data_IF_771733907059
#
_entry.id   IF_771733907059
#
_cell.length_a   1.000
_cell.length_b   1.000
_cell.length_c   1.000
_cell.angle_alpha   90.00
_cell.angle_beta   90.00
_cell.angle_gamma   90.00
#
_symmetry.space_group_name_H-M   'P 1'
#
loop_
_entity.id
_entity.type
_entity.pdbx_description
1 polymer ?
#
# COMPACT_ATOMS: atom_id res chain seq x y z
N UNK A 1 10.78 16.53 30.39
CA UNK A 1 10.62 15.16 28.90
C UNK A 1 12.53 15.10 29.21
N UNK A 2 12.04 14.13 28.87
CA UNK A 2 13.85 13.23 28.51
C UNK A 2 14.03 13.57 26.97
N UNK A 3 12.91 13.28 26.35
CA UNK A 3 12.39 13.74 24.83
C UNK A 3 12.42 15.26 24.05
N UNK A 4 13.26 15.24 23.38
CA UNK A 4 12.12 16.01 22.37
C UNK A 4 12.31 16.15 20.54
N UNK A 5 11.48 15.77 20.29
CA UNK A 5 10.48 15.92 18.50
C UNK A 5 11.21 17.55 17.66
N UNK A 6 12.04 17.14 17.02
CA UNK A 6 12.80 18.33 16.13
C UNK A 6 12.06 18.02 14.33
N UNK A 7 11.71 18.67 13.94
CA UNK A 7 11.66 18.83 12.29
C UNK A 7 13.28 19.32 12.01
N UNK A 8 13.30 18.70 10.78
CA UNK A 8 14.97 18.49 10.40
C UNK A 8 14.59 19.12 8.70
N UNK A 9 15.87 20.51 8.50
CA UNK A 9 15.34 20.96 6.79
C UNK A 9 16.47 19.97 6.05
N UNK A 10 16.93 20.41 4.76
CA UNK A 10 17.78 19.55 3.67
C UNK A 10 18.74 19.30 3.90
N UNK A 11 19.63 20.12 4.66
CA UNK A 11 20.82 19.95 5.01
C UNK A 11 21.32 18.84 5.80
N UNK A 12 20.09 18.17 6.38
CA UNK A 12 19.99 16.98 7.62
C UNK A 12 19.81 15.68 6.54
N UNK A 13 20.32 15.24 5.06
CA UNK A 13 19.62 14.61 4.35
C UNK A 13 20.30 13.42 4.55
N UNK A 14 21.66 13.66 4.71
CA UNK A 14 22.97 12.54 4.66
C UNK A 14 23.32 11.79 5.70
N UNK A 15 22.63 13.03 6.97
CA UNK A 15 22.70 12.41 8.26
C UNK A 15 20.95 11.25 8.47
N UNK A 16 20.39 11.75 8.27
CA UNK A 16 19.37 10.74 7.94
C UNK A 16 19.30 9.72 7.74
N UNK A 17 19.84 9.52 6.30
CA UNK A 17 20.19 8.38 5.47
C UNK A 17 21.22 7.46 6.31
N UNK A 18 22.45 8.03 7.26
CA UNK A 18 23.35 7.07 7.48
C UNK A 18 22.82 7.00 8.91
N UNK A 19 21.79 7.47 9.28
CA UNK A 19 21.36 7.38 10.45
C UNK A 19 20.51 5.65 10.55
N UNK A 20 19.84 6.19 9.24
CA UNK A 20 18.80 5.13 8.90
C UNK A 20 19.21 3.54 8.88
N UNK A 21 20.63 3.54 8.03
CA UNK A 21 21.41 2.26 7.94
C UNK A 21 22.02 2.11 8.69
N UNK A 22 21.99 2.66 9.96
CA UNK A 22 23.26 2.38 11.20
C UNK A 22 22.37 2.11 11.48
N UNK A 23 21.06 2.03 11.94
CA UNK A 23 20.03 1.58 12.99
C UNK A 23 19.13 0.43 12.10
N UNK A 24 19.00 0.18 11.12
CA UNK A 24 19.06 -0.80 10.21
C UNK A 24 19.87 -1.92 10.00
N UNK A 25 21.18 -2.11 10.64
CA UNK A 25 22.30 -2.47 9.90
C UNK A 25 22.46 -2.96 8.67
N UNK A 26 22.31 -1.64 7.98
CA UNK A 26 22.74 -1.96 6.33
C UNK A 26 24.00 -1.54 5.75
N UNK A 27 24.88 -2.25 6.96
CA UNK A 27 26.43 -1.87 6.72
C UNK A 27 26.71 -2.34 4.94
N UNK A 28 26.91 -1.01 4.65
CA UNK A 28 27.47 -1.51 2.60
C UNK A 28 27.00 -0.70 2.04
N UNK A 29 27.72 -0.32 0.57
CA UNK A 29 27.42 0.26 0.02
C UNK A 29 26.32 -0.33 -1.25
N UNK A 30 25.39 -1.31 -0.98
CA UNK A 30 24.85 -2.01 -1.82
C UNK A 30 23.62 -2.58 -1.03
N UNK A 31 23.45 -1.71 0.15
CA UNK A 31 22.02 -2.38 1.04
C UNK A 31 21.47 -1.07 1.66
N UNK A 32 22.15 -0.21 1.56
CA UNK A 32 21.64 1.29 2.14
C UNK A 32 20.16 1.87 1.57
N UNK A 33 19.73 2.34 2.61
CA UNK A 33 18.24 3.34 2.04
C UNK A 33 18.30 3.33 0.89
N UNK A 34 19.13 5.04 0.34
CA UNK A 34 19.36 5.18 -0.85
C UNK A 34 19.05 4.53 -2.52
N UNK A 35 19.95 3.30 -2.34
CA UNK A 35 19.14 2.10 -3.13
C UNK A 35 18.15 1.09 -2.85
N UNK A 36 18.00 0.70 -1.70
CA UNK A 36 16.53 0.35 -1.53
C UNK A 36 15.13 0.53 -1.85
N UNK A 37 15.67 2.37 -1.37
CA UNK A 37 14.13 3.23 -1.54
C UNK A 37 14.61 4.28 -1.78
N UNK A 38 15.01 4.56 -3.64
CA UNK A 38 15.02 5.40 -4.45
C UNK A 38 14.21 6.23 -4.33
N UNK A 39 12.69 6.00 -4.13
CA UNK A 39 12.01 7.18 -4.84
C UNK A 39 11.71 8.06 -3.15
N UNK A 40 12.34 7.65 -2.28
CA UNK A 40 12.35 8.06 -0.66
C UNK A 40 14.42 9.20 -0.61
N UNK A 41 15.19 7.59 -0.69
CA UNK A 41 16.17 8.62 -0.20
C UNK A 41 17.24 8.68 -1.29
N UNK A 42 16.81 8.72 -2.93
CA UNK A 42 17.51 8.83 -3.93
C UNK A 42 18.38 9.79 -3.67
N UNK A 43 19.27 9.89 -5.26
CA UNK A 43 20.09 11.76 -5.23
C UNK A 43 19.52 13.05 -5.10
N UNK A 44 18.37 12.49 -6.63
CA UNK A 44 16.93 13.65 -6.84
C UNK A 44 16.09 13.82 -5.59
N UNK A 45 16.05 13.06 -4.94
CA UNK A 45 14.86 13.57 -3.94
C UNK A 45 15.36 13.55 -2.42
N UNK A 46 14.17 14.60 -2.10
CA UNK A 46 14.54 15.10 -0.86
C UNK A 46 13.02 15.02 -0.11
N UNK A 47 13.15 14.26 0.52
CA UNK A 47 12.09 14.20 1.45
C UNK A 47 12.62 14.48 3.46
N UNK A 48 13.55 14.96 3.32
CA UNK A 48 13.96 15.65 4.77
C UNK A 48 12.96 15.90 5.62
N UNK A 49 12.47 17.00 5.39
CA UNK A 49 11.10 17.49 6.08
C UNK A 49 9.62 16.44 6.36
N UNK A 50 9.73 15.17 5.80
CA UNK A 50 8.87 14.28 5.98
C UNK A 50 9.27 13.09 7.61
N UNK A 51 10.77 13.86 8.01
CA UNK A 51 11.23 12.89 9.14
C UNK A 51 10.39 13.87 10.19
N UNK A 52 10.55 13.11 11.66
CA UNK A 52 10.26 13.40 12.63
C UNK A 52 11.43 12.78 13.51
N UNK A 53 12.71 13.74 14.25
CA UNK A 53 13.64 12.88 14.78
C UNK A 53 13.18 13.70 16.12
N UNK A 54 13.78 12.45 17.15
CA UNK A 54 13.91 12.66 18.34
C UNK A 54 15.54 13.01 18.87
N UNK A 55 15.42 13.64 19.71
CA UNK A 55 16.49 14.32 20.47
C UNK A 55 16.30 13.77 21.71
N UNK A 56 17.68 13.06 22.46
CA UNK A 56 18.17 13.37 23.78
C UNK A 56 19.25 14.16 24.62
N UNK A 57 18.81 15.81 24.86
CA UNK A 57 19.48 16.81 25.04
C UNK A 57 20.43 17.77 23.44
N UNK A 58 21.45 17.60 23.17
CA UNK A 58 22.34 16.92 21.79
C UNK A 58 22.77 15.85 21.03
N UNK A 59 21.78 15.23 21.41
CA UNK A 59 22.11 13.65 20.61
C UNK A 59 20.57 13.15 20.30
N UNK A 60 20.98 12.80 18.23
CA UNK A 60 19.36 12.15 17.74
C UNK A 60 19.79 10.66 17.93
N UNK A 61 18.79 10.44 18.87
CA UNK A 61 18.05 8.97 19.67
C UNK A 61 17.48 8.46 19.06
N UNK A 62 16.66 8.90 17.75
CA UNK A 62 15.87 8.21 17.14
C UNK A 62 14.89 9.15 15.77
N UNK A 63 14.16 8.48 15.21
CA UNK A 63 13.70 8.93 13.84
C UNK A 63 12.13 7.97 13.14
N UNK A 64 11.62 8.67 12.42
CA UNK A 64 10.84 8.16 11.64
C UNK A 64 9.88 8.85 10.69
N UNK A 65 10.28 8.56 9.35
CA UNK A 65 9.58 9.40 8.70
C UNK A 65 8.06 9.66 7.95
N UNK A 66 7.26 10.36 7.59
CA UNK A 66 5.64 10.11 7.05
C UNK A 66 5.60 11.02 5.84
N UNK A 67 5.58 9.74 5.16
CA UNK A 67 5.52 10.16 3.73
C UNK A 67 4.26 10.22 2.99
N UNK A 68 3.50 11.76 2.59
CA UNK A 68 2.12 11.65 2.29
C UNK A 68 1.91 11.41 0.77
N UNK A 69 0.79 10.79 0.27
CA UNK A 69 0.32 10.82 -0.94
C UNK A 69 -0.84 10.30 -1.07
N UNK A 70 -1.65 10.27 -2.23
CA UNK A 70 -2.73 10.35 -2.52
C UNK A 70 -3.37 9.32 -3.20
N UNK A 71 -4.41 8.47 -2.87
CA UNK A 71 -5.29 7.38 -3.29
C UNK A 71 -6.21 7.18 -4.37
N UNK A 72 -6.02 6.95 -5.37
CA UNK A 72 -7.41 7.50 -6.40
C UNK A 72 -8.17 6.66 -6.69
N UNK A 73 -9.43 6.44 -6.61
CA UNK A 73 -10.57 5.48 -6.43
C UNK A 73 -11.53 5.87 -7.70
N UNK A 74 -10.98 5.74 -8.54
CA UNK A 74 -12.35 6.22 -9.63
C UNK A 74 -12.07 7.80 -9.98
N UNK A 75 -13.51 8.42 -9.45
CA UNK A 75 -13.06 10.39 -9.61
C UNK A 75 -13.17 10.70 -7.87
N UNK A 76 -12.61 10.20 -7.11
CA UNK A 76 -12.69 10.63 -6.07
C UNK A 76 -11.32 10.09 -5.30
N UNK A 77 -10.69 11.18 -4.34
CA UNK A 77 -9.44 10.23 -3.86
C UNK A 77 -9.05 10.29 -2.63
N UNK A 78 -8.45 9.85 -1.80
CA UNK A 78 -8.26 9.41 -0.29
C UNK A 78 -6.66 10.07 -0.15
N UNK A 79 -6.44 11.19 1.38
CA UNK A 79 -4.94 11.55 1.08
C UNK A 79 -4.11 10.31 2.24
N UNK A 80 -3.46 9.81 1.96
CA UNK A 80 -2.77 8.91 2.92
C UNK A 80 -0.99 9.44 3.13
N UNK A 81 -0.69 8.75 4.19
CA UNK A 81 0.89 8.44 4.02
C UNK A 81 1.30 7.09 4.80
N UNK A 82 2.65 6.80 4.18
CA UNK A 82 3.33 5.93 4.66
C UNK A 82 3.73 6.30 5.74
N UNK A 83 4.23 5.31 6.79
CA UNK A 83 5.34 5.58 7.84
C UNK A 83 6.42 4.57 7.54
N UNK A 84 7.57 5.18 7.73
CA UNK A 84 8.42 4.26 7.38
C UNK A 84 9.93 4.63 8.05
N UNK A 85 10.75 3.95 8.04
CA UNK A 85 12.28 4.46 8.50
C UNK A 85 11.73 4.36 10.49
N UNK A 86 11.24 3.61 10.88
CA UNK A 86 10.90 4.46 11.91
C UNK A 86 12.13 3.35 12.89
N UNK A 87 13.28 3.84 13.02
CA UNK A 87 14.57 3.58 13.99
C UNK A 87 14.69 4.00 15.41
N UNK A 88 15.29 3.67 16.39
CA UNK A 88 16.02 3.84 17.64
C UNK A 88 17.24 3.58 17.58
N UNK A 89 18.17 4.51 17.83
CA UNK A 89 19.71 4.34 18.07
C UNK A 89 19.96 2.98 19.14
N UNK A 90 21.10 1.91 18.66
CA UNK A 90 20.75 0.51 19.85
C UNK A 90 21.01 1.02 21.19
N UNK A 91 21.49 1.96 21.77
CA UNK A 91 21.87 2.63 23.12
C UNK A 91 20.62 3.25 23.79
N UNK A 92 19.91 3.22 22.92
CA UNK A 92 18.82 3.97 23.53
C UNK A 92 17.45 2.85 23.27
N UNK A 93 17.60 1.72 23.07
CA UNK A 93 16.40 0.94 22.79
C UNK A 93 15.99 0.39 24.49
N UNK A 94 14.44 0.03 24.00
CA UNK A 94 14.04 -0.49 25.61
C UNK A 94 13.72 0.87 26.44
N UNK A 95 13.77 2.34 26.17
CA UNK A 95 13.45 3.11 26.95
C UNK A 95 12.37 3.95 26.54
N UNK A 96 11.66 3.63 25.37
CA UNK A 96 10.29 4.26 25.36
C UNK A 96 10.69 5.32 23.92
N UNK A 97 11.51 5.60 23.46
CA UNK A 97 11.79 6.38 22.39
C UNK A 97 11.07 5.75 21.18
N UNK A 98 10.65 4.19 20.72
CA UNK A 98 9.57 4.13 19.83
C UNK A 98 8.51 5.15 20.08
N UNK A 99 7.77 4.67 21.14
CA UNK A 99 6.29 5.04 21.83
C UNK A 99 6.74 6.24 21.55
N UNK A 100 7.39 7.18 22.05
CA UNK A 100 7.63 8.76 22.20
C UNK A 100 7.61 9.40 21.01
N UNK A 101 8.33 8.38 19.88
CA UNK A 101 8.16 8.97 18.13
C UNK A 101 6.93 8.61 17.83
N UNK A 102 6.08 7.52 18.04
CA UNK A 102 4.90 6.68 17.08
C UNK A 102 3.61 8.01 17.91
N UNK A 103 3.20 8.33 18.77
CA UNK A 103 2.82 9.39 19.58
C UNK A 103 2.91 10.78 18.85
N UNK A 104 4.32 11.05 18.98
CA UNK A 104 4.65 12.35 17.85
C UNK A 104 3.57 12.68 16.70
N UNK A 105 4.15 11.29 15.54
CA UNK A 105 3.63 10.90 14.51
C UNK A 105 1.50 10.99 14.34
N UNK A 106 0.95 10.30 15.64
CA UNK A 106 -0.36 10.42 15.90
C UNK A 106 -0.69 11.67 15.89
N UNK A 107 0.14 12.70 16.76
CA UNK A 107 -0.47 14.40 16.51
C UNK A 107 -0.52 15.15 15.38
N UNK A 108 0.82 14.52 14.63
CA UNK A 108 0.90 15.34 13.57
C UNK A 108 0.02 14.81 12.29
N UNK A 109 -0.43 13.32 12.34
CA UNK A 109 -1.52 12.87 11.38
C UNK A 109 -3.22 13.54 11.51
N UNK A 110 -3.01 13.83 12.91
CA UNK A 110 -4.73 14.94 13.14
C UNK A 110 -4.56 16.02 12.87
N UNK A 111 -3.39 16.86 12.95
CA UNK A 111 -3.39 18.14 12.23
C UNK A 111 -3.27 17.93 10.27
N UNK A 112 -3.16 16.76 9.96
CA UNK A 112 -2.72 17.08 8.69
C UNK A 112 -3.72 16.40 7.78
N UNK A 113 -4.77 16.10 8.56
CA UNK A 113 -6.20 15.19 7.72
C UNK A 113 -5.86 13.95 6.61
N UNK A 114 -5.15 13.33 7.35
CA UNK A 114 -5.07 11.97 6.29
C UNK A 114 -6.11 11.39 6.58
N UNK A 115 -6.81 10.45 5.52
CA UNK A 115 -7.83 9.68 5.42
C UNK A 115 -7.33 8.30 6.14
N UNK A 116 -5.80 7.95 6.00
CA UNK A 116 -5.78 6.55 6.19
C UNK A 116 -3.77 6.61 6.15
N UNK A 117 -3.16 5.30 6.71
CA UNK A 117 -1.88 5.26 7.27
C UNK A 117 -1.96 4.10 6.85
N UNK A 118 -0.61 3.30 6.75
CA UNK A 118 0.21 2.01 7.14
C UNK A 118 1.44 2.74 7.52
N UNK A 119 2.15 1.11 7.67
CA UNK A 119 3.46 0.73 7.79
C UNK A 119 3.90 -0.48 8.10
N UNK A 120 4.58 -0.86 7.11
CA UNK A 120 5.62 -2.23 7.57
C UNK A 120 5.70 -2.41 9.00
N UNK A 121 5.59 -3.63 9.55
CA UNK A 121 6.33 -4.59 10.99
C UNK A 121 5.43 -5.08 11.69
N UNK A 122 5.87 -5.72 12.26
CA UNK A 122 4.95 -6.92 13.08
C UNK A 122 3.63 -5.89 13.75
N UNK A 123 3.05 -6.56 13.74
CA UNK A 123 1.32 -6.32 14.56
C UNK A 123 1.16 -6.19 15.93
N UNK A 124 2.04 -6.98 16.81
CA UNK A 124 2.43 -6.47 18.31
C UNK A 124 3.72 -5.44 18.73
N UNK A 125 3.93 -5.00 17.59
CA UNK A 125 4.90 -3.67 18.01
C UNK A 125 3.94 -2.79 17.82
N UNK A 126 3.15 -2.26 16.65
CA UNK A 126 2.71 -1.47 16.24
C UNK A 126 0.68 -0.93 16.51
N UNK A 127 0.26 -2.47 17.21
CA UNK A 127 -1.21 -2.54 17.44
C UNK A 127 -2.15 -1.85 18.66
N UNK A 128 -0.75 -1.44 19.36
CA UNK A 128 -1.23 -0.03 21.03
C UNK A 128 -0.89 1.28 20.30
N UNK A 129 -0.63 1.51 18.97
CA UNK A 129 -0.64 3.00 17.79
C UNK A 129 -1.87 2.99 17.01
N UNK A 130 -2.84 1.96 17.14
CA UNK A 130 -3.74 1.77 15.95
C UNK A 130 -3.65 1.44 14.74
N UNK A 131 -2.15 0.32 14.67
CA UNK A 131 -2.10 -0.08 13.34
C UNK A 131 -2.66 -1.51 12.85
N UNK A 132 -3.51 -2.11 12.51
CA UNK A 132 -3.41 -3.45 12.49
C UNK A 132 -3.85 -4.00 10.68
N UNK A 133 -3.00 -5.46 10.57
CA UNK A 133 -3.08 -5.94 9.42
C UNK A 133 -4.65 -6.15 8.76
N UNK A 134 -5.00 -5.84 7.76
CA UNK A 134 -6.90 -5.52 7.33
C UNK A 134 -6.67 -5.45 5.73
N UNK A 135 -5.32 -5.56 5.04
CA UNK A 135 -5.62 -5.12 3.95
C UNK A 135 -4.78 -6.38 3.21
N UNK A 136 -5.36 -7.48 2.14
CA UNK A 136 -4.79 -8.55 1.93
C UNK A 136 -4.57 -8.58 0.02
N UNK A 137 -3.26 -9.21 -0.23
CA UNK A 137 -3.07 -9.63 -1.59
C UNK A 137 -3.59 -11.01 -1.90
N UNK A 138 -3.77 -11.67 -2.65
CA UNK A 138 -3.90 -12.76 -3.08
C UNK A 138 -2.64 -13.08 -4.62
N UNK A 139 -1.82 -14.34 -3.64
CA UNK A 139 -0.61 -15.42 -4.05
C UNK A 139 -1.02 -16.36 -4.98
N UNK A 140 0.02 -16.14 -6.21
CA UNK A 140 -0.62 -17.51 -6.99
C UNK A 140 1.17 -17.58 -7.50
N UNK A 141 1.20 -19.10 -7.93
CA UNK A 141 2.52 -19.61 -8.27
C UNK A 141 2.13 -19.83 -9.80
N UNK A 142 2.93 -19.66 -10.17
CA UNK A 142 2.61 -19.51 -11.61
C UNK A 142 3.85 -20.61 -12.25
N UNK A 143 3.60 -21.69 -12.77
CA UNK A 143 5.08 -22.80 -13.53
C UNK A 143 4.61 -22.69 -14.64
N UNK A 144 6.17 -23.16 -15.52
CA UNK A 144 6.26 -22.94 -16.09
C UNK A 144 5.63 -23.86 -17.32
N UNK A 145 4.61 -23.43 -17.80
CA UNK A 145 3.72 -24.01 -19.48
C UNK A 145 4.74 -23.86 -20.93
N UNK A 146 4.82 -24.65 -21.51
CA UNK A 146 4.70 -24.55 -22.94
C UNK A 146 4.07 -24.00 -23.66
N UNK A 147 4.80 -22.31 -23.99
CA UNK A 147 4.01 -21.30 -24.99
C UNK A 147 4.68 -21.04 -26.63
N UNK A 148 4.14 -20.36 -27.06
CA UNK A 148 4.41 -19.52 -28.43
C UNK A 148 5.19 -18.45 -27.61
N UNK A 149 6.70 -18.65 -27.60
CA UNK A 149 7.37 -17.61 -26.79
C UNK A 149 7.93 -16.55 -27.37
N UNK A 150 6.66 -15.62 -27.95
CA UNK A 150 7.15 -14.32 -28.88
C UNK A 150 6.98 -13.09 -28.66
N UNK A 151 7.12 -13.39 -26.70
CA UNK A 151 7.65 -12.04 -25.79
C UNK A 151 9.13 -11.93 -25.61
N UNK A 152 9.76 -10.25 -25.95
CA UNK A 152 10.80 -10.09 -26.00
C UNK A 152 10.72 -8.73 -24.85
N UNK A 153 11.49 -9.28 -23.61
CA UNK A 153 11.78 -8.07 -22.19
C UNK A 153 12.50 -7.78 -22.56
N UNK A 154 12.43 -6.46 -21.81
CA UNK A 154 14.07 -5.29 -21.81
C UNK A 154 13.70 -5.10 -20.44
N UNK A 155 14.84 -5.12 -19.53
CA UNK A 155 14.93 -4.54 -18.00
C UNK A 155 15.24 -3.13 -18.31
N UNK A 156 14.35 -2.11 -17.83
CA UNK A 156 14.32 -0.25 -18.01
C UNK A 156 15.80 -0.29 -17.12
N UNK A 157 16.22 0.98 -17.47
CA UNK A 157 16.77 2.04 -16.68
C UNK A 157 16.13 3.31 -16.66
N UNK A 158 16.61 4.29 -15.63
CA UNK A 158 16.54 5.43 -15.40
C UNK A 158 16.16 6.19 -16.84
N UNK A 159 17.47 6.08 -17.66
CA UNK A 159 17.47 6.60 -19.08
C UNK A 159 16.15 6.03 -20.24
N UNK A 160 15.86 5.28 -19.93
CA UNK A 160 14.63 4.37 -20.72
C UNK A 160 13.38 4.89 -21.33
N UNK A 161 13.85 6.75 -21.10
CA UNK A 161 12.36 7.68 -20.82
C UNK A 161 11.47 7.30 -21.71
N UNK A 162 11.12 6.96 -22.86
CA UNK A 162 10.18 6.44 -23.56
C UNK A 162 9.34 5.29 -23.54
N UNK A 163 10.10 4.02 -22.81
CA UNK A 163 9.72 2.59 -22.01
C UNK A 163 8.62 3.01 -20.98
N UNK A 164 9.13 3.85 -19.83
CA UNK A 164 9.10 4.24 -18.75
C UNK A 164 7.35 5.30 -18.81
N UNK A 165 7.01 6.51 -20.02
CA UNK A 165 6.43 7.53 -20.37
C UNK A 165 5.35 6.43 -20.44
N UNK A 166 5.48 5.67 -21.54
CA UNK A 166 4.67 4.52 -21.86
C UNK A 166 3.92 3.48 -20.55
N UNK A 167 4.99 2.81 -19.41
CA UNK A 167 4.63 2.20 -18.61
C UNK A 167 3.80 3.43 -17.27
N UNK A 168 4.00 4.85 -17.50
CA UNK A 168 3.16 5.27 -16.19
C UNK A 168 2.35 5.88 -17.33
N UNK A 169 1.87 5.79 -18.58
CA UNK A 169 0.48 6.18 -19.28
C UNK A 169 -0.60 4.86 -18.91
N UNK A 170 0.23 3.46 -18.99
CA UNK A 170 -0.61 2.15 -18.75
C UNK A 170 -1.16 2.35 -16.91
N UNK A 171 -0.37 2.34 -16.34
CA UNK A 171 -0.58 2.82 -14.81
C UNK A 171 -1.55 3.64 -14.41
N UNK A 172 -1.78 4.55 -15.05
CA UNK A 172 -2.76 5.81 -14.87
C UNK A 172 -3.90 5.73 -15.17
N UNK A 173 -4.00 4.70 -15.85
CA UNK A 173 -5.71 3.92 -16.46
C UNK A 173 -6.06 3.41 -15.75
N UNK A 174 -5.50 3.00 -15.14
CA UNK A 174 -5.97 2.20 -13.62
C UNK A 174 -7.03 2.97 -12.76
N UNK A 175 -8.07 2.60 -12.98
CA UNK A 175 -9.56 3.63 -11.86
C UNK A 175 -9.11 3.04 -10.18
N UNK A 176 -7.99 2.67 -9.87
CA UNK A 176 -7.55 2.27 -8.23
C UNK A 176 -6.49 2.22 -8.20
N UNK A 177 -5.94 3.19 -7.90
CA UNK A 177 -4.30 3.37 -7.61
C UNK A 177 -3.31 4.42 -6.62
N UNK A 178 -2.46 4.35 -6.38
CA UNK A 178 -1.47 5.01 -5.84
C UNK A 178 -1.35 6.26 -6.46
N UNK A 179 -0.47 7.37 -6.44
CA UNK A 179 -0.04 8.60 -7.11
C UNK A 179 1.10 8.46 -7.86
N UNK A 180 1.60 8.25 -8.91
CA UNK A 180 2.83 7.84 -8.98
C UNK A 180 2.57 8.88 -10.37
N UNK A 181 4.07 10.08 -10.59
CA UNK A 181 3.91 11.19 -11.61
C UNK A 181 4.94 10.14 -12.35
N UNK A 182 5.36 10.62 -13.35
CA UNK A 182 6.01 9.71 -14.45
C UNK A 182 7.39 10.53 -14.37
N UNK A 183 8.09 11.23 -13.60
CA UNK A 183 9.41 11.91 -12.93
C UNK A 183 9.85 10.69 -11.57
N UNK A 184 8.56 10.11 -11.21
CA UNK A 184 8.95 9.47 -9.65
C UNK A 184 8.66 7.83 -9.93
N UNK A 185 7.84 7.57 -11.42
CA UNK A 185 7.46 6.11 -11.69
C UNK A 185 8.80 5.64 -11.81
N UNK A 186 9.76 5.53 -12.32
CA UNK A 186 10.98 4.38 -11.83
C UNK A 186 11.71 4.29 -10.96
N UNK A 187 11.48 5.32 -10.10
CA UNK A 187 12.18 5.21 -8.68
C UNK A 187 11.04 4.31 -8.05
N UNK A 188 9.60 4.64 -7.69
CA UNK A 188 8.59 4.17 -6.92
C UNK A 188 8.97 2.18 -7.97
N UNK A 189 8.92 1.99 -9.15
CA UNK A 189 8.61 0.83 -9.52
C UNK A 189 9.91 -0.28 -9.42
N UNK A 190 11.10 0.50 -8.65
CA UNK A 190 12.05 -0.22 -8.19
C UNK A 190 12.89 0.19 -6.96
N UNK A 191 12.10 0.46 -6.40
CA UNK A 191 11.87 0.27 -4.54
C UNK A 191 11.98 -1.31 -4.27
N UNK A 192 12.60 -1.39 -2.99
CA UNK A 192 13.09 -2.88 -2.90
C UNK A 192 13.70 -3.31 -3.63
N UNK A 193 14.96 -2.90 -4.35
CA UNK A 193 15.41 -3.24 -5.77
C UNK A 193 14.91 -4.40 -6.55
N UNK A 194 13.31 -4.23 -6.25
CA UNK A 194 12.65 -4.57 -7.95
C UNK A 194 13.24 -4.05 -9.06
N UNK A 195 12.90 -4.95 -9.96
CA UNK A 195 13.33 -4.32 -11.36
C UNK A 195 12.05 -4.61 -12.10
N UNK A 196 12.08 -3.23 -13.35
CA UNK A 196 10.98 -2.95 -14.17
C UNK A 196 11.20 -3.52 -15.58
N UNK A 197 10.52 -4.27 -16.16
CA UNK A 197 10.30 -4.73 -17.48
C UNK A 197 9.48 -4.25 -18.14
N UNK A 198 10.01 -4.21 -19.62
CA UNK A 198 9.31 -3.32 -20.66
C UNK A 198 8.65 -5.14 -21.28
N UNK A 199 7.98 -5.31 -22.19
CA UNK A 199 7.76 -6.31 -22.98
C UNK A 199 7.10 -5.88 -24.24
N UNK A 200 7.20 -6.97 -25.15
CA UNK A 200 6.98 -6.39 -26.64
C UNK A 200 6.70 -8.06 -27.58
N UNK A 201 5.79 -7.43 -28.47
CA UNK A 201 4.97 -8.81 -29.11
C UNK A 201 5.43 -8.21 -30.51
N UNK A 202 6.15 -8.69 -31.70
CA UNK A 202 6.69 -8.19 -32.93
C UNK A 202 6.91 -6.80 -33.45
N UNK A 203 7.97 -6.35 -32.08
CA UNK A 203 8.11 -4.54 -31.62
C UNK A 203 7.48 -3.88 -31.27
N UNK A 204 5.66 -4.33 -31.43
CA UNK A 204 5.20 -3.77 -30.64
C UNK A 204 4.90 -3.77 -29.05
N UNK A 205 4.95 -2.77 -28.41
CA UNK A 205 4.97 -2.63 -26.67
C UNK A 205 3.66 -3.12 -26.18
N UNK A 206 3.46 -4.03 -25.56
CA UNK A 206 2.47 -4.41 -24.52
C UNK A 206 2.11 -3.92 -23.39
N UNK A 207 3.35 -3.92 -22.48
CA UNK A 207 2.83 -3.29 -21.35
C UNK A 207 4.40 -3.61 -20.05
N UNK A 208 4.13 -3.79 -19.27
CA UNK A 208 5.44 -3.65 -18.03
C UNK A 208 4.95 -4.30 -17.11
N UNK A 209 6.14 -5.03 -16.10
CA UNK A 209 5.95 -5.86 -14.95
C UNK A 209 7.16 -5.27 -14.12
N UNK A 210 6.80 -5.42 -12.88
CA UNK A 210 7.91 -5.36 -11.73
C UNK A 210 8.20 -6.34 -11.80
N UNK A 211 9.45 -7.19 -11.01
CA UNK A 211 9.83 -8.14 -10.32
C UNK A 211 10.73 -8.08 -9.07
N UNK A 212 10.69 -9.02 -8.53
CA UNK A 212 11.65 -8.70 -7.38
C UNK A 212 12.47 -10.60 -7.14
N UNK A 213 13.87 -9.87 -7.65
CA UNK A 213 14.51 -11.01 -7.46
C UNK A 213 14.26 -12.18 -6.11
N UNK A 214 14.63 -11.27 -5.24
CA UNK A 214 14.61 -11.49 -3.58
C UNK A 214 13.40 -12.53 -3.34
N UNK A 215 12.12 -12.30 -3.96
CA UNK A 215 11.09 -13.08 -3.40
C UNK A 215 10.62 -14.02 -4.97
N UNK A 216 11.36 -13.69 -5.58
CA UNK A 216 11.04 -14.44 -7.10
C UNK A 216 9.59 -14.18 -7.65
N UNK A 217 9.18 -13.34 -7.35
CA UNK A 217 7.84 -12.34 -7.35
C UNK A 217 7.46 -11.33 -8.22
N UNK A 218 6.55 -11.58 -9.50
CA UNK A 218 6.00 -10.41 -10.08
C UNK A 218 5.02 -9.47 -9.08
N UNK A 219 5.10 -8.41 -8.46
CA UNK A 219 4.50 -7.95 -7.73
C UNK A 219 3.62 -6.98 -8.52
N UNK A 220 3.79 -6.76 -9.42
CA UNK A 220 3.34 -5.75 -10.28
C UNK A 220 3.07 -6.56 -11.88
N UNK A 221 2.14 -6.45 -12.58
CA UNK A 221 1.94 -6.79 -13.99
C UNK A 221 0.74 -5.74 -14.66
N UNK A 222 1.42 -5.36 -15.59
CA UNK A 222 0.20 -4.02 -16.25
C UNK A 222 0.33 -4.30 -17.77
N UNK A 223 -0.82 -4.43 -18.63
CA UNK A 223 -1.10 -5.28 -19.65
C UNK A 223 -2.23 -3.88 -20.64
N UNK A 224 -1.81 -3.87 -21.88
CA UNK A 224 -2.55 -3.64 -22.93
C UNK A 224 -3.92 -4.48 -23.17
N UNK A 225 -3.51 -6.00 -22.97
CA UNK A 225 -4.59 -7.18 -23.13
C UNK A 225 -4.26 -8.15 -22.40
N UNK A 226 -5.06 -8.17 -21.37
CA UNK A 226 -5.28 -9.02 -20.36
C UNK A 226 -5.73 -10.50 -20.95
N UNK A 227 -6.13 -10.73 -22.30
CA UNK A 227 -5.97 -12.15 -22.54
C UNK A 227 -4.18 -12.59 -23.01
N UNK A 228 -3.34 -11.73 -22.87
CA UNK A 228 -1.99 -12.59 -23.12
C UNK A 228 -1.12 -13.21 -21.80
N UNK A 229 -2.14 -12.59 -20.42
CA UNK A 229 -1.25 -12.65 -19.51
C UNK A 229 -0.41 -14.40 -19.27
N UNK A 230 -1.06 -15.44 -20.11
CA UNK A 230 -0.65 -16.41 -19.75
C UNK A 230 0.70 -16.53 -20.21
N UNK A 231 0.58 -16.12 -21.92
CA UNK A 231 1.54 -15.84 -22.48
C UNK A 231 2.98 -15.46 -22.18
N UNK A 232 2.61 -14.17 -21.53
CA UNK A 232 3.46 -13.24 -21.23
C UNK A 232 4.18 -14.01 -19.66
N UNK A 233 3.35 -14.59 -18.97
CA UNK A 233 4.32 -14.97 -17.89
C UNK A 233 4.87 -16.18 -18.01
N UNK A 234 4.25 -17.26 -19.01
CA UNK A 234 5.10 -18.61 -19.45
C UNK A 234 6.86 -17.84 -20.25
N UNK A 235 6.65 -16.86 -21.19
CA UNK A 235 7.83 -16.31 -21.29
C UNK A 235 8.75 -15.38 -20.75
N UNK A 236 7.86 -14.82 -19.67
CA UNK A 236 8.82 -14.04 -18.55
C UNK A 236 9.72 -14.77 -17.78
N UNK A 237 9.03 -16.56 -17.26
CA UNK A 237 9.25 -17.22 -16.69
C UNK A 237 10.55 -17.63 -17.33
N UNK A 238 10.68 -18.44 -18.48
CA UNK A 238 11.57 -18.66 -19.74
C UNK A 238 13.14 -17.62 -19.38
N UNK A 239 12.53 -16.44 -19.50
CA UNK A 239 13.52 -15.10 -20.07
C UNK A 239 14.16 -14.87 -18.61
N UNK A 240 14.33 -15.31 -17.98
CA UNK A 240 14.78 -15.38 -16.45
C UNK A 240 14.94 -16.56 -15.67
N UNK A 241 14.78 -17.67 -16.67
CA UNK A 241 15.49 -19.29 -16.29
C UNK A 241 14.87 -19.53 -15.16
N UNK A 242 13.69 -19.52 -14.72
CA UNK A 242 12.78 -20.51 -13.64
C UNK A 242 12.01 -20.83 -14.08
N UNK A 243 11.48 -22.15 -12.80
CA UNK A 243 10.25 -22.98 -13.31
C UNK A 243 9.50 -22.61 -13.18
N UNK A 244 9.24 -21.83 -11.32
CA UNK A 244 8.50 -20.97 -11.00
C UNK A 244 8.37 -19.30 -10.69
N UNK A 245 7.13 -19.15 -10.64
CA UNK A 245 7.76 -17.91 -9.86
C UNK A 245 5.72 -17.69 -8.98
N UNK A 246 5.86 -16.49 -8.15
CA UNK A 246 4.87 -15.90 -7.59
C UNK A 246 4.50 -14.72 -7.89
N UNK A 247 2.73 -14.30 -8.17
CA UNK A 247 2.38 -13.16 -8.38
C UNK A 247 1.60 -13.08 -7.39
N UNK A 248 1.92 -11.49 -6.93
CA UNK A 248 1.24 -10.60 -6.11
C UNK A 248 0.31 -9.87 -6.43
N UNK A 249 -1.42 -10.01 -6.48
CA UNK A 249 -2.02 -9.17 -6.61
C UNK A 249 -3.47 -8.83 -5.94
N UNK A 250 -3.97 -7.76 -6.00
CA UNK A 250 -4.85 -6.87 -5.00
C UNK A 250 -6.07 -8.13 -5.39
N UNK A 251 -6.93 -8.30 -3.94
CA UNK A 251 -8.11 -8.90 -4.15
C UNK A 251 -9.14 -8.47 -5.11
N UNK A 252 -8.91 -7.41 -5.52
CA UNK A 252 -9.96 -6.70 -6.42
C UNK A 252 -8.93 -6.28 -7.86
N UNK A 253 -8.17 -7.10 -7.76
CA UNK A 253 -7.68 -7.27 -9.07
C UNK A 253 -8.13 -8.42 -10.45
N UNK A 254 -8.62 -7.48 -11.45
CA UNK A 254 -9.60 -8.45 -12.78
C UNK A 254 -8.69 -9.47 -13.24
N UNK A 255 -7.29 -9.63 -13.05
CA UNK A 255 -6.50 -10.70 -13.35
C UNK A 255 -6.30 -11.62 -12.63
N UNK A 256 -7.32 -11.54 -10.91
CA UNK A 256 -7.25 -13.03 -10.79
C UNK A 256 -8.12 -13.62 -11.22
N UNK A 257 -9.27 -13.68 -11.55
CA UNK A 257 -9.99 -14.48 -12.15
C UNK A 257 -9.91 -15.64 -13.25
N UNK A 258 -8.54 -15.08 -14.19
CA UNK A 258 -7.06 -15.62 -15.27
C UNK A 258 -6.71 -16.45 -14.22
N UNK A 259 -5.81 -15.97 -13.17
CA UNK A 259 -4.74 -16.73 -12.48
C UNK A 259 -5.68 -17.85 -12.17
N UNK A 260 -6.90 -17.66 -11.10
CA UNK A 260 -7.75 -18.79 -10.50
C UNK A 260 -8.13 -19.91 -11.75
N UNK A 261 -7.61 -19.50 -12.68
CA UNK A 261 -8.04 -20.75 -14.19
C UNK A 261 -6.63 -21.52 -13.79
N UNK A 262 -5.56 -20.52 -14.26
CA UNK A 262 -4.51 -21.22 -15.08
C UNK A 262 -2.61 -21.55 -14.35
N UNK A 263 -3.24 -20.92 -12.82
CA UNK A 263 -2.11 -20.94 -11.42
C UNK A 263 -2.40 -21.85 -10.63
N UNK A 264 -1.84 -22.02 -9.81
CA UNK A 264 -2.05 -22.54 -8.25
C UNK A 264 -2.38 -21.30 -7.32
N UNK A 265 -3.31 -20.87 -6.96
CA UNK A 265 -3.86 -20.28 -5.65
C UNK A 265 -2.75 -20.71 -4.08
N UNK A 266 -1.72 -19.84 -3.98
CA UNK A 266 -0.91 -20.21 -2.84
C UNK A 266 -1.51 -19.68 -1.51
N UNK A 267 -1.90 -18.15 -1.45
CA UNK A 267 -2.37 -17.86 0.51
C UNK A 267 -2.92 -16.56 -0.24
N UNK A 268 -3.48 -15.62 0.80
CA UNK A 268 -3.56 -14.63 1.09
C UNK A 268 -2.39 -14.05 1.96
N UNK A 269 -1.91 -12.71 1.86
CA UNK A 269 -1.14 -12.59 2.45
C UNK A 269 -1.97 -11.09 2.97
N UNK A 270 -1.22 -10.55 4.33
CA UNK A 270 -1.32 -8.71 4.76
C UNK A 270 -0.13 -8.25 4.04
N UNK A 271 -0.56 -7.59 3.49
CA UNK A 271 0.41 -6.38 2.87
C UNK A 271 1.20 -5.10 3.50
N UNK A 272 0.35 -4.97 4.48
CA UNK A 272 1.13 -3.93 5.69
C UNK A 272 0.04 -3.42 6.88
N UNK A 273 0.11 -2.78 7.81
CA UNK A 273 -0.32 -2.57 8.70
C UNK A 273 -1.12 -1.20 8.51
N UNK A 274 -2.34 -0.28 8.70
CA UNK A 274 -3.30 0.37 8.48
C UNK A 274 -3.78 0.62 9.98
N UNK A 275 -4.19 2.24 9.78
CA UNK A 275 -4.86 2.78 10.75
C UNK A 275 -5.64 3.55 9.56
N UNK A 276 -7.07 3.37 9.80
CA UNK A 276 -7.93 4.57 9.38
C UNK A 276 -8.17 5.95 9.94
N UNK A 277 -7.83 7.10 9.90
CA UNK A 277 -7.98 8.43 10.53
C UNK A 277 -9.39 8.83 10.26
N UNK A 278 -9.74 8.66 9.08
CA UNK A 278 -11.11 9.37 8.65
C UNK A 278 -12.77 8.39 8.08
N UNK A 279 -12.86 7.95 9.14
CA UNK A 279 -13.50 6.40 8.70
C UNK A 279 -15.12 6.32 7.41
N UNK A 280 -15.37 7.90 8.12
CA UNK A 280 -16.14 8.66 6.96
C UNK A 280 -16.22 9.01 5.90
N UNK A 281 -15.05 9.48 5.57
CA UNK A 281 -14.71 9.61 4.09
C UNK A 281 -13.58 8.54 3.09
N UNK A 282 -13.68 7.64 4.00
CA UNK A 282 -12.69 6.20 3.56
C UNK A 282 -13.89 5.15 3.04
N UNK A 283 -14.82 5.34 4.02
CA UNK A 283 -16.04 4.55 3.97
C UNK A 283 -16.96 4.90 2.55
N UNK A 284 -16.98 6.14 2.42
CA UNK A 284 -17.55 7.14 1.13
C UNK A 284 -16.98 7.34 0.08
N UNK A 285 -15.81 7.23 0.05
CA UNK A 285 -15.10 6.99 -0.85
C UNK A 285 -14.78 5.72 -2.13
N UNK A 286 -14.58 4.72 -0.79
CA UNK A 286 -14.43 3.39 -1.08
C UNK A 286 -15.57 2.67 -1.96
N UNK A 287 -16.67 3.10 -1.07
CA UNK A 287 -18.48 2.46 -1.34
C UNK A 287 -18.45 2.95 -2.81
N UNK A 288 -18.29 4.50 -3.18
CA UNK A 288 -18.54 4.72 -4.52
C UNK A 288 -17.69 4.16 -5.69
N UNK A 289 -16.29 3.73 -5.12
CA UNK A 289 -15.69 3.04 -6.00
C UNK A 289 -16.14 1.39 -6.05
N UNK A 290 -16.60 0.66 -4.88
CA UNK A 290 -16.57 -0.31 -4.69
C UNK A 290 -18.47 -0.56 -5.66
N UNK A 291 -19.11 0.53 -5.83
CA UNK A 291 -20.31 0.20 -6.70
C UNK A 291 -20.01 0.70 -7.96
N UNK A 292 -19.32 1.30 -8.37
CA UNK A 292 -18.16 0.59 -9.93
C UNK A 292 -18.01 -0.46 -10.35
N UNK A 293 -17.63 -1.45 -9.60
CA UNK A 293 -17.37 -3.02 -9.41
C UNK A 293 -18.19 -3.51 -9.34
N UNK A 294 -19.22 -3.55 -8.82
CA UNK A 294 -20.00 -4.89 -8.47
C UNK A 294 -21.60 -3.82 -8.02
N UNK A 295 -22.85 -4.67 -8.19
CA UNK A 295 -23.77 -4.27 -7.59
C UNK A 295 -23.83 -4.23 -6.49
N UNK A 296 -24.51 -3.45 -5.49
CA UNK A 296 -24.14 -2.87 -4.01
C UNK A 296 -26.09 -2.82 -3.43
N UNK A 297 -25.64 -3.82 -2.73
CA UNK A 297 -27.47 -3.73 -1.79
C UNK A 297 -27.80 -2.48 -1.13
N UNK A 298 -29.33 -2.22 -1.75
CA UNK A 298 -29.68 -0.71 -1.00
C UNK A 298 -29.87 -0.81 0.28
N UNK A 299 -29.17 -0.29 1.11
CA UNK A 299 -29.31 0.02 2.40
C UNK A 299 -28.89 0.95 3.48
N UNK A 300 -29.17 0.85 4.78
CA UNK A 300 -28.41 1.85 5.58
C UNK A 300 -27.72 1.00 6.69
N UNK A 301 -27.02 1.66 6.87
CA UNK A 301 -25.85 1.31 8.21
C UNK A 301 -25.35 2.49 9.32
N UNK A 302 -25.96 1.84 10.42
CA UNK A 302 -25.09 3.10 11.34
C UNK A 302 -24.25 2.59 12.41
N UNK A 303 -23.13 3.51 12.10
CA UNK A 303 -21.82 2.58 12.82
C UNK A 303 -21.07 3.60 13.88
N UNK A 304 -21.23 2.85 15.21
CA UNK A 304 -20.25 3.51 15.90
C UNK A 304 -19.21 2.78 16.23
N UNK A 305 -17.81 3.55 16.46
CA UNK A 305 -16.28 2.80 15.96
C UNK A 305 -15.26 3.61 16.67
N UNK A 306 -15.31 2.81 18.25
CA UNK A 306 -14.73 3.49 19.28
C UNK A 306 -15.37 4.30 20.00
N UNK A 307 -15.05 6.06 21.26
CA UNK A 307 -15.84 6.64 21.63
C UNK A 307 -15.43 7.98 20.02
N UNK A 308 -14.73 7.74 19.22
CA UNK A 308 -14.54 9.12 18.31
C UNK A 308 -15.75 9.28 17.15
N UNK A 309 -16.24 8.44 16.35
CA UNK A 309 -16.96 8.10 15.49
C UNK A 309 -18.24 7.65 15.66
N UNK A 310 -19.38 8.11 14.87
CA UNK A 310 -20.84 7.74 15.39
C UNK A 310 -21.50 8.49 13.97
N UNK A 311 -21.66 7.53 12.95
CA UNK A 311 -22.28 8.00 11.05
C UNK A 311 -23.47 6.84 10.84
N UNK A 312 -24.31 7.45 10.16
CA UNK A 312 -24.75 6.13 9.29
C UNK A 312 -24.69 6.12 7.58
N UNK A 313 -24.27 5.32 7.30
CA UNK A 313 -24.14 5.04 6.01
C UNK A 313 -25.45 4.62 5.26
N UNK A 314 -25.84 5.27 4.40
CA UNK A 314 -27.08 5.65 3.46
C UNK A 314 -26.34 4.67 1.58
N UNK A 315 -26.77 3.63 1.34
CA UNK A 315 -26.49 3.24 -0.31
C UNK A 315 -27.94 3.41 -1.26
N UNK A 316 -28.43 3.85 -1.92
CA UNK A 316 -29.20 3.98 -3.17
C UNK A 316 -28.69 3.89 -4.44
N UNK A 317 -29.98 3.54 -4.84
CA UNK A 317 -29.71 3.73 -6.43
C UNK A 317 -28.74 4.52 -7.01
N UNK A 318 -27.22 4.06 -6.97
CA UNK A 318 -26.25 5.10 -8.08
C UNK A 318 -25.51 6.25 -6.93
N UNK A 319 -25.82 5.82 -5.56
CA UNK A 319 -25.71 6.90 -4.56
C UNK A 319 -24.71 6.77 -3.30
N UNK A 320 -23.92 6.91 -2.58
CA UNK A 320 -23.36 6.59 -1.63
C UNK A 320 -23.47 8.18 -0.20
N UNK A 321 -24.02 7.87 0.50
CA UNK A 321 -24.35 9.05 1.78
C UNK A 321 -23.57 8.92 2.67
N UNK A 322 -22.96 9.26 3.36
CA UNK A 322 -22.52 9.33 5.16
C UNK A 322 -23.49 10.68 5.54
N UNK A 323 -23.73 10.72 6.68
CA UNK A 323 -24.93 11.14 7.41
C UNK A 323 -24.12 11.14 9.08
N UNK A 324 -23.92 12.77 9.22
CA UNK A 324 -23.89 12.63 10.67
C UNK A 324 -24.71 12.73 11.91
N UNK A 325 -25.63 11.88 11.84
CA UNK A 325 -26.66 11.99 12.78
C UNK A 325 -26.41 11.19 14.16
N UNK A 326 -26.80 12.31 14.95
CA UNK A 326 -26.36 11.40 16.70
C UNK A 326 -27.73 10.86 17.05
N UNK A 327 -29.09 11.45 16.51
CA UNK A 327 -30.21 10.71 16.63
C UNK A 327 -30.62 9.29 16.26
N UNK A 328 -29.92 8.57 15.56
CA UNK A 328 -30.39 7.06 15.39
C UNK A 328 -29.92 6.16 15.86
N UNK A 329 -30.60 5.16 16.12
CA UNK A 329 -30.48 3.81 16.77
C UNK A 329 -28.76 2.89 15.84
N UNK A 330 -27.86 2.90 16.82
CA UNK A 330 -26.67 1.94 16.35
C UNK A 330 -26.89 0.52 15.93
N UNK A 331 -26.55 0.46 14.93
CA UNK A 331 -26.80 -1.11 14.31
C UNK A 331 -25.50 -2.05 14.85
N UNK A 332 -24.36 -1.52 14.51
CA UNK A 332 -23.52 -2.09 15.25
C UNK A 332 -21.91 -0.87 15.80
N UNK A 333 -21.63 -1.37 16.82
CA UNK A 333 -20.44 -0.97 17.48
C UNK A 333 -18.92 -1.80 17.65
N UNK A 334 -18.31 -1.10 17.11
CA UNK A 334 -16.77 -1.87 16.88
C UNK A 334 -15.62 -1.06 17.31
N UNK A 335 -14.84 -1.55 18.25
CA UNK A 335 -13.42 -1.24 18.09
C UNK A 335 -12.50 -0.70 16.31
N UNK A 336 -11.76 -0.18 17.02
CA UNK A 336 -11.10 0.41 15.51
C UNK A 336 -10.66 -0.54 14.59
N UNK A 337 -9.81 -1.62 15.46
CA UNK A 337 -9.48 -3.18 14.85
C UNK A 337 -10.75 -3.16 14.31
N UNK A 338 -11.82 -3.59 14.83
CA UNK A 338 -12.64 -4.35 14.16
C UNK A 338 -13.13 -3.71 12.78
N UNK A 339 -13.59 -2.25 12.81
CA UNK A 339 -13.49 -1.48 11.82
C UNK A 339 -12.57 -1.39 10.44
N UNK A 340 -11.47 -1.39 10.96
CA UNK A 340 -10.34 -2.40 9.62
C UNK A 340 -10.50 -3.22 9.13
N UNK A 341 -11.01 -4.11 9.94
CA UNK A 341 -11.29 -5.77 9.19
C UNK A 341 -12.03 -5.90 8.43
N UNK A 342 -13.50 -5.37 8.80
CA UNK A 342 -14.75 -4.89 8.43
C UNK A 342 -14.82 -4.09 7.12
N UNK A 343 -13.67 -3.12 7.67
CA UNK A 343 -13.60 -2.18 5.87
C UNK A 343 -12.81 -2.70 5.24
N UNK A 344 -11.68 -3.32 5.41
CA UNK A 344 -11.11 -3.59 4.50
C UNK A 344 -9.77 -4.74 4.31
N UNK A 345 -10.85 -5.93 5.47
CA UNK A 345 -9.83 -7.28 5.62
C UNK A 345 -11.22 -8.47 5.75
N UNK A 346 -10.56 -9.16 5.98
CA UNK A 346 -11.51 -10.13 6.44
C UNK A 346 -12.19 -10.77 8.18
N UNK A 347 -13.34 -10.13 7.95
CA UNK A 347 -14.10 -9.62 9.33
C UNK A 347 -14.94 -10.93 9.66
N UNK A 348 -15.59 -11.57 10.75
CA UNK A 348 -16.38 -12.71 11.18
C UNK A 348 -17.65 -12.23 10.99
N UNK A 349 -18.09 -12.27 10.12
CA UNK A 349 -19.65 -11.74 9.65
C UNK A 349 -20.64 -11.99 10.82
N UNK A 350 -20.01 -13.32 11.41
CA UNK A 350 -21.22 -13.67 12.26
C UNK A 350 -21.48 -13.65 13.45
N UNK A 351 -20.31 -12.31 13.63
CA UNK A 351 -20.33 -11.41 15.14
C UNK A 351 -21.12 -10.51 14.69
N UNK A 352 -21.93 -9.99 13.75
CA UNK A 352 -22.76 -8.88 13.37
C UNK A 352 -24.50 -9.48 13.59
N UNK A 353 -25.32 -8.54 14.01
CA UNK A 353 -26.02 -8.47 14.03
C UNK A 353 -27.17 -9.14 12.84
N UNK A 354 -28.04 -10.16 12.95
CA UNK A 354 -28.21 -10.87 11.95
C UNK A 354 -28.86 -9.98 10.75
N UNK A 355 -29.86 -8.87 11.38
CA UNK A 355 -30.12 -7.86 10.25
C UNK A 355 -29.48 -7.02 9.92
N UNK A 356 -28.42 -6.78 9.44
CA UNK A 356 -26.99 -6.09 8.94
C UNK A 356 -25.91 -7.04 8.32
N UNK A 357 -26.04 -8.33 8.07
CA UNK A 357 -24.99 -9.54 7.85
C UNK A 357 -25.14 -9.27 6.58
N UNK A 358 -25.94 -9.72 5.77
CA UNK A 358 -26.44 -9.84 4.40
C UNK A 358 -25.65 -8.51 3.92
N UNK A 359 -26.38 -7.60 4.53
CA UNK A 359 -25.96 -5.91 3.94
C UNK A 359 -24.31 -5.94 3.78
N UNK A 360 -23.16 -6.38 5.12
CA UNK A 360 -22.34 -6.11 5.42
C UNK A 360 -21.54 -6.71 4.63
N UNK A 361 -21.81 -8.25 3.79
CA UNK A 361 -21.19 -9.15 3.10
C UNK A 361 -21.34 -8.50 1.46
N UNK A 362 -22.01 -7.48 1.48
CA UNK A 362 -22.63 -7.45 -0.18
C UNK A 362 -21.34 -6.10 0.15
N UNK A 363 -21.70 -5.07 0.94
CA UNK A 363 -20.91 -3.99 0.67
C UNK A 363 -19.19 -3.99 0.62
N UNK A 364 -18.72 -4.85 1.79
CA UNK A 364 -17.15 -5.15 2.11
C UNK A 364 -17.14 -6.52 1.77
N UNK A 365 -15.64 -6.48 1.85
CA UNK A 365 -14.25 -5.35 2.17
C UNK A 365 -14.01 -4.36 1.09
N UNK A 366 -13.81 -3.30 1.46
CA UNK A 366 -13.40 -2.40 0.32
C UNK A 366 -12.46 -2.40 -0.54
N UNK A 367 -12.19 -1.65 -1.73
CA UNK A 367 -11.06 -2.03 -2.69
C UNK A 367 -10.15 -0.98 -2.22
N UNK A 368 -9.37 -1.41 -1.28
CA UNK A 368 -7.98 -0.60 -0.98
C UNK A 368 -6.77 -1.51 -1.42
N UNK A 369 -5.75 -1.18 -1.38
CA UNK A 369 -4.21 -2.65 -2.03
C UNK A 369 -3.21 -1.00 -2.51
N UNK A 370 -1.99 -1.42 -1.61
CA UNK A 370 -1.05 -0.76 -1.32
C UNK A 370 -0.38 -1.73 -2.40
N UNK A 371 0.46 -1.54 -3.12
CA UNK A 371 1.31 -2.48 -3.71
C UNK A 371 2.61 -2.33 -2.86
N UNK A 372 3.33 -3.67 -3.27
CA UNK A 372 4.84 -3.56 -2.70
C UNK A 372 6.02 -2.17 -3.40
N UNK A 373 5.92 -1.78 -4.32
CA UNK A 373 6.52 -0.53 -5.22
C UNK A 373 5.99 1.06 -3.95
N UNK A 374 4.54 0.72 -3.85
CA UNK A 374 4.14 1.85 -2.91
C UNK A 374 4.39 1.89 -1.63
N UNK A 375 4.70 0.66 -1.20
CA UNK A 375 5.36 0.30 0.49
C UNK A 375 6.39 1.62 0.81
N UNK A 376 6.57 1.92 2.06
CA UNK A 376 7.53 2.51 2.71
C UNK A 376 8.63 1.86 3.81
#
# INVERSE_FOLDING_TARGET
MKYQSVHVDSSEKEWIISFGDFCFDFYGAQTGFSHIMPKLYGPDVDTTNNHIILKDDDCYVGMAGVFPSKYYAFNDTLNYAGIGTVCVHPKYRNQGCMAYILNEINKHLKERQFDFVFLGGAETRYAHFGFYPCVEANIYEWKLKTSDQNYRFKQLRKEDVADITLCNELYTKKKIRCERTLERFYDIATTWKNKLYSYYKNDEWCGYLIYSDKHQAITEIELSDISHINAILSSFLSYVGKDSIHIELSLYDEKNRILEEFAYFVSNRYVELFQILSYEHVLEVLLKAQMKRKELNEGRLTLKIGDESLFTCVVTKGQVKILEDATTTVDVQLTKKEANMLFLGEYPYDKLPENIKDLCKNWFPLPLFISSSDQV
#
